data_IF_642340781715
#
_entry.id   IF_642340781715
#
_cell.length_a   1.000
_cell.length_b   1.000
_cell.length_c   1.000
_cell.angle_alpha   90.00
_cell.angle_beta   90.00
_cell.angle_gamma   90.00
#
_symmetry.space_group_name_H-M   'P 1'
#
loop_
_entity.id
_entity.type
_entity.pdbx_description
1 polymer ?
#
# COMPACT_ATOMS: atom_id res chain seq x y z
N UNK A 1 -8.69 21.46 9.72
CA UNK A 1 -9.78 21.89 10.10
C UNK A 1 -10.83 22.17 9.83
N UNK A 2 -10.64 22.85 8.86
CA UNK A 2 -11.70 23.12 7.77
C UNK A 2 -12.56 22.02 7.41
N UNK A 3 -11.71 20.75 7.06
CA UNK A 3 -12.72 19.75 6.31
C UNK A 3 -13.94 19.27 7.86
N UNK A 4 -13.91 19.35 9.28
CA UNK A 4 -14.53 18.96 9.69
C UNK A 4 -15.47 20.36 10.43
N UNK A 5 -17.25 19.61 9.46
CA UNK A 5 -18.04 20.05 9.79
C UNK A 5 -18.60 20.57 10.85
N UNK A 6 -19.20 21.97 11.32
CA UNK A 6 -19.56 22.78 12.39
C UNK A 6 -21.02 22.27 12.86
N UNK A 7 -20.94 21.90 14.21
CA UNK A 7 -22.34 22.08 14.57
C UNK A 7 -23.23 22.20 14.79
N UNK A 8 -24.03 21.94 13.12
CA UNK A 8 -25.05 22.70 12.47
C UNK A 8 -25.76 21.53 12.20
N UNK A 9 -27.04 21.72 12.43
CA UNK A 9 -28.26 21.13 12.37
C UNK A 9 -28.69 20.69 10.91
N UNK A 10 -28.03 21.41 9.57
CA UNK A 10 -28.02 21.25 8.46
C UNK A 10 -26.88 20.33 7.65
N UNK A 11 -25.54 19.65 8.54
CA UNK A 11 -24.65 19.16 8.26
C UNK A 11 -24.57 18.38 8.86
N UNK A 12 -23.71 16.87 8.40
CA UNK A 12 -23.69 15.92 8.97
C UNK A 12 -22.62 15.85 9.69
N UNK A 13 -22.66 15.20 11.31
CA UNK A 13 -21.93 15.28 12.37
C UNK A 13 -20.68 14.72 11.86
N UNK A 14 -19.48 15.20 11.72
CA UNK A 14 -17.96 14.68 11.88
C UNK A 14 -17.98 13.58 12.90
N UNK A 15 -17.38 12.77 12.45
CA UNK A 15 -17.50 11.47 13.30
C UNK A 15 -16.08 10.64 13.39
N UNK A 16 -15.84 10.19 11.83
CA UNK A 16 -14.15 9.27 11.48
C UNK A 16 -13.27 10.44 10.67
N UNK A 17 -12.10 10.32 10.89
CA UNK A 17 -10.86 10.66 9.89
C UNK A 17 -10.49 9.05 9.65
N UNK A 18 -10.03 9.29 8.03
CA UNK A 18 -9.61 7.93 7.98
C UNK A 18 -7.88 8.32 7.21
N UNK A 19 -7.34 7.78 7.45
CA UNK A 19 -5.90 7.69 7.53
C UNK A 19 -5.56 6.72 6.17
N UNK A 20 -4.45 7.22 5.25
CA UNK A 20 -4.05 5.40 4.09
C UNK A 20 -2.53 5.71 4.53
N UNK A 21 -1.41 4.57 5.18
CA UNK A 21 -0.56 4.64 5.04
C UNK A 21 0.53 3.36 4.03
N UNK A 22 0.63 3.22 3.27
CA UNK A 22 1.25 4.15 2.70
C UNK A 22 0.15 4.34 1.66
N UNK A 23 0.40 5.43 0.80
CA UNK A 23 -0.27 6.08 -0.50
C UNK A 23 0.57 6.58 -1.25
N UNK A 24 0.09 5.78 -2.22
CA UNK A 24 0.61 5.64 -4.08
C UNK A 24 2.28 5.37 -3.44
N UNK A 25 2.47 3.84 -2.62
CA UNK A 25 3.37 3.87 -2.51
C UNK A 25 4.29 4.62 -1.36
N UNK A 26 3.91 5.74 -1.07
CA UNK A 26 5.27 6.52 -0.76
C UNK A 26 4.68 6.54 0.67
N UNK A 27 5.11 6.49 1.84
CA UNK A 27 5.03 6.32 3.37
C UNK A 27 5.19 7.46 3.93
N UNK A 28 3.49 7.77 4.67
CA UNK A 28 3.45 9.29 5.44
C UNK A 28 4.32 9.50 6.54
N UNK A 29 5.09 10.29 7.03
CA UNK A 29 5.80 10.11 7.98
C UNK A 29 5.32 10.50 8.81
N UNK A 30 5.76 10.01 10.28
CA UNK A 30 5.12 9.55 11.27
C UNK A 30 4.97 10.61 12.05
N UNK A 31 5.52 11.88 12.02
CA UNK A 31 5.16 13.23 12.71
C UNK A 31 3.96 13.88 12.42
N UNK A 32 3.68 13.23 10.67
CA UNK A 32 2.84 13.97 10.01
C UNK A 32 1.12 13.44 9.98
N UNK A 33 1.46 12.21 10.61
CA UNK A 33 0.58 11.25 11.08
C UNK A 33 -0.19 11.76 12.26
N UNK A 34 0.88 11.91 13.56
CA UNK A 34 0.30 12.18 14.88
C UNK A 34 0.34 13.41 14.64
N UNK A 35 0.45 14.46 13.95
CA UNK A 35 0.00 16.20 13.99
C UNK A 35 -1.44 16.03 13.66
N UNK A 36 -1.76 15.59 12.31
CA UNK A 36 -2.92 15.26 12.19
C UNK A 36 -3.94 14.30 12.79
N UNK A 37 -3.59 13.22 13.73
CA UNK A 37 -4.33 12.97 14.34
C UNK A 37 -4.32 13.69 15.83
N UNK A 38 -3.51 14.11 16.55
CA UNK A 38 -3.73 14.94 17.44
C UNK A 38 -4.90 15.70 16.94
N UNK A 39 -4.74 16.84 16.23
CA UNK A 39 -5.83 17.62 15.24
C UNK A 39 -7.64 16.66 15.69
N UNK A 40 -7.52 15.40 15.08
CA UNK A 40 -8.66 14.54 14.79
C UNK A 40 -9.14 14.42 16.41
N UNK A 41 -7.98 13.77 17.60
CA UNK A 41 -8.28 14.17 18.46
C UNK A 41 -8.83 15.37 19.83
N UNK A 42 -8.60 16.35 18.93
CA UNK A 42 -8.93 17.47 20.31
C UNK A 42 -10.36 17.69 19.40
N UNK A 43 -10.45 17.08 18.06
CA UNK A 43 -12.07 17.25 17.59
C UNK A 43 -12.96 16.26 18.03
N UNK A 44 -12.97 15.53 18.89
CA UNK A 44 -13.59 14.44 19.09
C UNK A 44 -13.91 13.23 17.98
N UNK A 45 -13.22 13.46 16.93
CA UNK A 45 -12.92 12.42 15.90
C UNK A 45 -12.27 10.66 16.35
N UNK A 46 -13.17 10.05 15.73
CA UNK A 46 -12.36 8.92 15.54
C UNK A 46 -11.21 8.96 14.55
N UNK A 47 -10.19 7.87 14.41
CA UNK A 47 -9.19 7.38 13.59
C UNK A 47 -9.02 6.22 13.28
N UNK A 48 -9.36 5.94 12.17
CA UNK A 48 -9.14 4.41 11.32
C UNK A 48 -7.82 4.73 10.32
N UNK A 49 -6.73 3.84 10.17
CA UNK A 49 -6.08 4.07 9.20
C UNK A 49 -5.68 2.78 8.21
N UNK A 50 -6.21 3.13 6.92
CA UNK A 50 -5.85 2.06 5.80
C UNK A 50 -4.43 1.89 6.02
N UNK A 51 -4.18 0.99 6.56
CA UNK A 51 -2.55 0.03 6.41
C UNK A 51 -2.74 -1.14 5.08
N UNK A 52 -3.71 -0.97 4.52
CA UNK A 52 -3.03 -1.84 3.41
C UNK A 52 -1.55 -2.29 3.04
N UNK A 53 -1.22 -1.74 3.05
CA UNK A 53 0.56 -1.61 3.09
C UNK A 53 1.85 -1.18 4.21
N UNK A 54 1.18 -1.59 5.22
CA UNK A 54 0.74 -1.44 7.01
C UNK A 54 2.76 -1.14 7.06
N UNK A 55 2.87 -2.34 6.65
CA UNK A 55 4.38 -2.85 7.03
C UNK A 55 5.51 -2.47 5.96
N UNK A 56 4.71 -1.95 5.16
CA UNK A 56 5.71 -1.14 3.46
C UNK A 56 6.50 0.07 4.47
N UNK A 57 5.27 0.83 5.03
CA UNK A 57 5.41 1.92 5.48
C UNK A 57 6.22 2.04 6.85
N UNK A 58 5.95 1.11 7.62
CA UNK A 58 6.92 0.43 8.83
C UNK A 58 7.95 0.28 8.59
N UNK A 59 8.38 -0.52 7.61
CA UNK A 59 10.24 -0.69 6.70
C UNK A 59 10.52 0.67 6.10
N UNK A 60 9.97 1.59 5.47
CA UNK A 60 9.79 2.65 4.88
C UNK A 60 10.68 3.99 5.51
N UNK A 61 9.96 4.00 6.90
CA UNK A 61 9.84 4.58 8.11
C UNK A 61 10.80 4.36 9.05
N UNK A 62 11.23 3.26 8.99
CA UNK A 62 12.53 2.52 9.69
C UNK A 62 11.83 2.36 11.43
N UNK A 63 10.92 2.53 11.50
CA UNK A 63 10.27 2.89 13.37
C UNK A 63 9.63 1.50 13.60
N UNK A 64 9.08 0.77 14.97
CA UNK A 64 8.38 0.39 15.22
C UNK A 64 6.93 0.68 15.01
N UNK A 65 5.88 -0.97 14.92
CA UNK A 65 4.74 -1.22 13.94
C UNK A 65 3.73 -0.75 14.85
N UNK A 66 4.13 -0.25 16.48
CA UNK A 66 3.19 0.28 17.42
C UNK A 66 3.78 1.83 17.50
N UNK A 67 4.24 2.62 17.22
CA UNK A 67 4.44 4.01 16.78
C UNK A 67 3.13 4.54 15.87
N UNK A 68 3.49 3.69 14.33
CA UNK A 68 2.37 3.93 13.81
C UNK A 68 1.06 3.43 13.47
N UNK A 69 0.94 2.11 14.31
CA UNK A 69 -0.74 2.13 14.98
C UNK A 69 -1.09 3.08 15.86
N UNK A 70 -0.43 3.57 17.05
CA UNK A 70 -0.58 4.39 17.94
C UNK A 70 -1.02 5.70 17.42
N UNK A 71 -1.11 5.93 16.27
CA UNK A 71 -1.82 7.03 15.25
C UNK A 71 -3.33 7.16 15.45
N UNK A 72 -3.97 5.77 15.14
CA UNK A 72 -5.13 5.25 15.13
C UNK A 72 -5.67 4.63 16.21
N UNK A 73 -6.81 4.89 16.35
CA UNK A 73 -8.12 4.16 17.18
C UNK A 73 -7.99 2.60 16.78
N UNK A 74 -8.22 2.49 15.11
CA UNK A 74 -8.47 1.43 14.44
C UNK A 74 -7.06 1.33 13.40
N UNK A 75 -6.70 0.12 12.68
CA UNK A 75 -5.76 -0.16 11.46
C UNK A 75 -6.22 -1.35 10.44
N UNK A 76 -6.48 -1.32 9.05
CA UNK A 76 -6.60 -2.34 8.72
C UNK A 76 -5.26 -2.95 8.12
N UNK A 77 -4.86 -4.15 8.00
CA UNK A 77 -4.04 -4.50 7.79
C UNK A 77 -3.74 -5.70 6.75
N UNK A 78 -3.38 -5.66 5.44
CA UNK A 78 -3.65 -6.66 4.58
C UNK A 78 -2.51 -7.53 4.80
N UNK A 79 -2.76 -8.76 4.31
CA UNK A 79 -1.66 -10.02 4.41
C UNK A 79 -1.62 -10.58 2.75
N UNK A 80 -2.55 -10.16 2.10
CA UNK A 80 -2.70 -10.95 1.12
C UNK A 80 -1.71 -10.12 -0.29
N UNK A 81 -0.85 -9.02 0.16
CA UNK A 81 -0.31 -7.72 -1.01
C UNK A 81 1.80 -8.45 -0.75
N UNK A 82 2.21 -7.63 -0.22
CA UNK A 82 3.46 -7.51 -0.26
C UNK A 82 4.52 -8.92 1.04
N UNK A 83 2.70 -9.03 1.68
CA UNK A 83 2.92 -10.17 3.40
C UNK A 83 2.44 -11.25 2.42
N UNK A 84 2.24 -11.94 1.53
CA UNK A 84 1.96 -12.92 -0.01
C UNK A 84 1.47 -13.73 0.76
N UNK A 85 0.62 -13.83 1.71
CA UNK A 85 -0.75 -14.59 1.56
C UNK A 85 -1.67 -14.73 0.61
N UNK A 86 -2.00 -16.26 0.53
CA UNK A 86 -3.31 -16.14 -0.25
C UNK A 86 -4.66 -15.08 0.00
N UNK A 87 -4.74 -15.05 0.72
CA UNK A 87 -6.28 -14.01 1.04
C UNK A 87 -5.52 -13.66 2.28
N UNK A 88 -6.73 -12.66 2.97
CA UNK A 88 -7.23 -12.26 4.22
C UNK A 88 -6.38 -10.09 4.33
N UNK A 89 -7.17 -10.11 5.21
CA UNK A 89 -6.64 -8.41 5.83
C UNK A 89 -7.25 -8.66 7.51
N UNK A 90 -6.41 -8.23 8.57
CA UNK A 90 -6.71 -8.38 9.88
C UNK A 90 -7.52 -6.82 10.22
N UNK A 91 -8.55 -6.29 10.98
CA UNK A 91 -8.49 -5.38 11.61
C UNK A 91 -8.46 -5.21 13.14
N UNK A 92 -7.98 -4.50 13.65
CA UNK A 92 -7.05 -4.08 15.00
C UNK A 92 -7.34 -2.78 15.33
N UNK A 93 -7.75 -2.97 16.36
CA UNK A 93 -8.65 -1.90 17.38
C UNK A 93 -8.82 -2.16 18.41
N UNK A 94 -9.58 -1.56 19.48
CA UNK A 94 -9.84 -1.85 20.74
C UNK A 94 -10.94 -2.97 21.02
N UNK A 95 -11.46 -3.48 22.04
CA UNK A 95 -11.97 -4.49 21.82
C UNK A 95 -13.88 -4.65 22.09
N UNK A 96 -13.90 -2.87 22.55
CA UNK A 96 -15.06 -2.42 21.92
C UNK A 96 -15.96 -2.73 20.39
N UNK A 97 -14.44 -1.97 20.15
CA UNK A 97 -14.82 -1.49 18.44
C UNK A 97 -14.75 -2.91 17.65
N UNK A 98 -14.14 -4.19 18.38
CA UNK A 98 -13.68 -5.20 17.51
C UNK A 98 -14.80 -5.82 17.86
N UNK A 99 -15.85 -5.98 18.50
CA UNK A 99 -17.08 -6.51 19.31
C UNK A 99 -18.13 -6.22 17.99
N UNK A 100 -18.00 -4.73 17.65
CA UNK A 100 -18.96 -4.33 16.78
C UNK A 100 -18.81 -4.80 15.36
N UNK A 101 -17.40 -4.43 15.42
CA UNK A 101 -16.94 -5.06 13.78
C UNK A 101 -17.01 -6.57 13.77
N UNK A 102 -17.30 -7.68 14.08
CA UNK A 102 -17.43 -8.76 14.01
C UNK A 102 -18.97 -9.29 13.97
N UNK A 103 -19.96 -8.10 15.03
CA UNK A 103 -21.07 -8.49 14.37
C UNK A 103 -21.18 -8.09 12.50
N UNK A 104 -20.49 -6.92 12.34
CA UNK A 104 -20.85 -6.23 10.86
C UNK A 104 -20.33 -7.99 9.98
N UNK A 105 -19.19 -8.11 10.18
CA UNK A 105 -18.47 -9.19 9.81
C UNK A 105 -19.58 -10.26 9.38
N UNK A 106 -20.28 -10.65 10.34
CA UNK A 106 -21.22 -11.46 9.93
C UNK A 106 -22.44 -10.49 9.17
N UNK A 107 -22.68 -9.71 9.08
CA UNK A 107 -24.01 -9.38 8.44
C UNK A 107 -23.77 -9.43 6.51
N UNK A 108 -22.08 -9.03 6.49
CA UNK A 108 -21.76 -8.72 5.50
C UNK A 108 -21.03 -10.37 4.77
N UNK A 109 -21.25 -11.03 5.14
CA UNK A 109 -21.05 -12.51 4.89
C UNK A 109 -19.63 -12.85 4.86
N UNK A 110 -18.42 -11.88 5.72
CA UNK A 110 -17.25 -12.42 6.20
C UNK A 110 -17.03 -13.23 7.09
N UNK A 111 -18.13 -13.68 7.72
CA UNK A 111 -17.61 -14.72 8.59
C UNK A 111 -17.19 -16.47 8.00
N UNK A 112 -16.26 -16.69 8.03
CA UNK A 112 -16.00 -17.80 7.06
C UNK A 112 -15.69 -19.34 8.23
N UNK A 113 -15.89 -20.09 8.10
CA UNK A 113 -15.65 -21.13 9.24
C UNK A 113 -14.01 -21.82 9.45
N UNK A 114 -13.86 -22.70 8.71
CA UNK A 114 -11.98 -23.22 8.29
C UNK A 114 -10.91 -22.75 7.75
N UNK A 115 -11.25 -21.21 8.28
CA UNK A 115 -10.44 -20.51 7.93
C UNK A 115 -9.26 -20.22 8.86
N UNK A 116 -8.82 -21.43 9.35
CA UNK A 116 -7.88 -21.33 10.42
C UNK A 116 -6.54 -22.20 8.92
N UNK A 117 -6.69 -22.44 8.12
CA UNK A 117 -5.77 -22.76 6.90
C UNK A 117 -5.24 -21.06 6.44
N UNK A 118 -5.98 -20.14 6.09
CA UNK A 118 -5.70 -18.73 6.03
C UNK A 118 -5.07 -17.82 6.83
N UNK A 119 -5.26 -18.44 8.30
CA UNK A 119 -4.82 -17.77 9.27
C UNK A 119 -3.64 -18.45 9.87
N UNK A 120 -3.61 -19.63 9.49
CA UNK A 120 -1.66 -20.10 9.63
C UNK A 120 -0.93 -19.05 8.66
N UNK A 121 -1.52 -19.20 7.29
CA UNK A 121 -0.56 -18.43 6.25
C UNK A 121 0.03 -16.96 6.65
N UNK A 122 -1.19 -16.38 6.97
CA UNK A 122 -1.16 -14.97 8.26
C UNK A 122 0.02 -15.02 9.13
N UNK A 123 0.30 -15.86 9.89
CA UNK A 123 0.82 -15.57 10.97
C UNK A 123 2.46 -16.11 10.74
N UNK A 124 2.26 -17.14 9.66
CA UNK A 124 3.59 -17.34 9.16
C UNK A 124 4.11 -16.13 8.40
N UNK A 125 3.46 -15.01 7.95
CA UNK A 125 3.78 -14.13 6.98
C UNK A 125 3.84 -12.76 7.48
N UNK A 126 3.33 -12.44 9.08
CA UNK A 126 3.95 -11.81 10.01
C UNK A 126 5.49 -11.79 10.46
N UNK A 127 5.68 -13.15 10.65
CA UNK A 127 6.70 -13.53 11.44
C UNK A 127 7.78 -13.60 10.83
N UNK A 128 7.83 -13.53 9.26
CA UNK A 128 8.90 -14.58 8.28
C UNK A 128 9.42 -13.52 7.09
N UNK A 129 7.89 -12.60 6.65
CA UNK A 129 8.16 -11.93 5.59
C UNK A 129 8.26 -10.41 5.46
N UNK A 130 7.93 -9.75 6.68
CA UNK A 130 8.10 -8.63 6.74
C UNK A 130 9.54 -7.96 6.54
N UNK A 131 10.47 -8.53 6.60
CA UNK A 131 11.93 -7.93 6.61
C UNK A 131 12.18 -8.45 5.36
N UNK A 132 12.00 -8.96 3.80
CA UNK A 132 11.68 -8.76 2.88
C UNK A 132 11.02 -8.01 2.33
N UNK A 133 10.34 -7.05 2.90
CA UNK A 133 9.89 -5.89 2.17
C UNK A 133 11.10 -4.85 1.87
N UNK A 134 12.03 -4.67 2.50
CA UNK A 134 12.83 -3.75 2.40
C UNK A 134 13.44 -3.87 0.60
N UNK A 135 13.81 -5.62 0.91
CA UNK A 135 14.30 -6.14 -0.68
C UNK A 135 13.16 -5.66 -1.72
N UNK A 136 11.97 -5.62 -2.06
CA UNK A 136 10.69 -5.25 -2.73
C UNK A 136 11.35 -3.76 -2.57
N UNK A 137 11.87 -2.94 -1.74
CA UNK A 137 11.58 -1.89 -2.38
C UNK A 137 12.95 -1.11 -2.82
N UNK A 138 14.47 -1.88 -2.01
CA UNK A 138 15.54 -1.72 -3.05
C UNK A 138 15.35 -2.03 -4.57
N UNK A 139 14.38 -3.60 -4.89
CA UNK A 139 14.02 -3.89 -6.48
C UNK A 139 13.71 -2.57 -7.04
N UNK A 140 12.47 -1.95 -6.57
CA UNK A 140 11.68 -1.02 -7.08
C UNK A 140 12.79 0.83 -7.06
N UNK A 141 13.33 0.97 -6.31
CA UNK A 141 14.08 2.28 -6.41
C UNK A 141 15.46 1.90 -7.80
N UNK A 142 16.00 0.68 -7.84
CA UNK A 142 16.98 0.21 -8.84
C UNK A 142 16.22 0.30 -10.12
N UNK A 143 15.22 -0.01 -10.02
CA UNK A 143 13.97 -0.18 -11.43
C UNK A 143 13.66 1.37 -11.64
N UNK A 144 13.26 2.21 -10.99
CA UNK A 144 13.15 3.62 -10.95
C UNK A 144 14.21 4.39 -11.48
N UNK A 145 15.84 3.80 -10.96
CA UNK A 145 16.72 4.71 -10.90
C UNK A 145 17.29 3.96 -13.18
N UNK A 146 16.75 3.05 -13.29
CA UNK A 146 17.23 2.75 -14.34
C UNK A 146 16.55 3.27 -15.47
N UNK A 147 15.21 3.47 -15.56
CA UNK A 147 14.06 4.38 -16.45
C UNK A 147 14.35 5.83 -16.39
N UNK A 148 14.98 6.33 -15.18
CA UNK A 148 15.44 7.36 -14.95
C UNK A 148 16.78 8.01 -15.97
N UNK A 149 17.53 7.21 -15.81
CA UNK A 149 18.65 6.95 -16.73
C UNK A 149 18.50 7.16 -17.93
N UNK A 150 16.80 6.29 -18.35
CA UNK A 150 16.67 6.39 -19.95
C UNK A 150 16.10 7.74 -20.48
N UNK A 151 15.74 8.83 -19.66
CA UNK A 151 15.20 9.80 -20.44
C UNK A 151 14.13 9.66 -20.70
N UNK A 152 12.91 9.32 -20.71
CA UNK A 152 11.46 8.11 -21.47
C UNK A 152 10.35 8.72 -20.83
N UNK A 153 10.74 9.67 -19.71
CA UNK A 153 9.77 9.64 -19.41
C UNK A 153 9.47 10.13 -17.44
N UNK A 154 8.38 10.62 -17.13
CA UNK A 154 8.93 10.88 -15.44
C UNK A 154 8.69 9.70 -15.01
N UNK A 155 9.27 9.58 -13.70
CA UNK A 155 9.59 8.28 -12.73
C UNK A 155 9.28 8.90 -11.65
N UNK A 156 8.45 8.65 -10.67
CA UNK A 156 8.18 8.41 -9.17
C UNK A 156 8.30 6.97 -8.80
N UNK A 157 8.52 7.05 -7.62
CA UNK A 157 8.96 5.99 -6.76
C UNK A 157 8.55 5.95 -5.31
N UNK A 158 8.35 5.22 -4.60
CA UNK A 158 7.69 5.30 -3.15
C UNK A 158 7.59 3.73 -2.78
N UNK A 159 8.64 3.43 -1.63
CA UNK A 159 8.37 2.08 -1.00
C UNK A 159 8.44 0.89 -2.08
N UNK A 160 7.77 0.09 -2.40
CA UNK A 160 7.42 -0.91 -3.65
C UNK A 160 6.84 -0.70 -4.84
N UNK A 161 6.57 0.70 -5.38
CA UNK A 161 5.97 1.01 -6.31
C UNK A 161 6.90 2.05 -6.77
N UNK A 162 6.41 2.24 -8.84
CA UNK A 162 7.60 2.59 -9.75
C UNK A 162 5.95 3.30 -10.57
N UNK A 163 5.89 4.73 -10.62
CA UNK A 163 5.02 5.21 -11.30
C UNK A 163 5.58 5.89 -12.29
N UNK A 164 5.42 5.19 -13.74
CA UNK A 164 5.69 5.90 -15.08
C UNK A 164 5.55 6.73 -15.75
N UNK A 165 5.32 7.58 -16.73
CA UNK A 165 4.84 8.48 -17.46
C UNK A 165 5.66 8.47 -18.79
N UNK A 166 5.38 7.79 -19.54
CA UNK A 166 5.94 7.75 -21.28
C UNK A 166 5.67 8.99 -21.89
N UNK A 167 6.74 9.74 -22.03
CA UNK A 167 6.76 10.79 -22.99
C UNK A 167 5.67 10.99 -24.52
N UNK A 168 5.45 9.67 -25.11
CA UNK A 168 5.00 9.70 -26.28
C UNK A 168 3.96 8.90 -25.93
N UNK A 169 3.28 9.16 -24.78
CA UNK A 169 2.20 8.43 -24.10
C UNK A 169 1.66 6.66 -24.24
N UNK A 170 2.75 6.25 -24.97
CA UNK A 170 2.37 5.21 -25.82
C UNK A 170 2.35 4.11 -25.05
N UNK A 171 1.56 4.00 -23.85
CA UNK A 171 1.40 2.79 -22.77
C UNK A 171 0.50 1.40 -23.41
N UNK A 172 0.09 1.39 -24.27
CA UNK A 172 -0.43 0.37 -25.14
C UNK A 172 0.86 -0.10 -25.77
N UNK A 173 1.06 0.37 -26.80
CA UNK A 173 2.67 -0.26 -27.26
C UNK A 173 3.40 -0.99 -26.69
N UNK A 174 4.08 -0.04 -25.43
CA UNK A 174 4.70 -0.67 -24.58
C UNK A 174 4.47 -1.51 -24.01
N UNK A 175 3.46 -1.89 -23.13
CA UNK A 175 2.75 -3.16 -22.51
C UNK A 175 2.58 -4.07 -23.43
N UNK A 176 2.27 -4.20 -24.75
CA UNK A 176 2.18 -5.11 -25.59
C UNK A 176 3.87 -5.71 -26.05
N UNK A 177 4.32 -4.49 -26.20
CA UNK A 177 6.53 -5.27 -26.46
C UNK A 177 6.94 -6.20 -25.48
N UNK A 178 6.57 -5.61 -23.89
CA UNK A 178 6.62 -5.99 -22.26
C UNK A 178 6.85 -7.14 -22.71
N UNK A 179 5.63 -7.58 -22.89
CA UNK A 179 4.69 -8.96 -23.22
C UNK A 179 5.85 -10.07 -23.91
N UNK A 180 6.33 -9.65 -24.81
CA UNK A 180 7.41 -10.49 -25.49
C UNK A 180 8.86 -10.83 -24.32
N UNK A 181 8.76 -10.03 -23.45
CA UNK A 181 10.03 -10.43 -22.13
C UNK A 181 9.17 -11.10 -21.23
N UNK A 182 8.06 -11.27 -20.73
CA UNK A 182 7.58 -11.67 -20.31
C UNK A 182 7.09 -11.13 -18.67
N UNK A 183 7.14 -9.94 -19.12
CA UNK A 183 6.73 -9.03 -18.02
C UNK A 183 5.49 -8.36 -18.67
N UNK A 184 4.83 -8.29 -17.40
CA UNK A 184 3.54 -7.66 -17.22
C UNK A 184 3.32 -5.90 -16.50
N UNK A 185 3.12 -4.87 -16.98
CA UNK A 185 2.84 -3.50 -16.79
C UNK A 185 1.23 -3.40 -16.34
N UNK A 186 1.14 -2.55 -15.29
CA UNK A 186 -0.45 -1.76 -15.42
C UNK A 186 -0.98 -0.69 -16.63
N UNK A 187 -2.36 -0.74 -16.89
CA UNK A 187 -2.88 -0.14 -18.20
C UNK A 187 -3.05 1.01 -17.83
N UNK A 188 -2.67 1.77 -16.54
CA UNK A 188 -3.14 3.26 -16.21
C UNK A 188 -1.95 4.09 -17.67
N UNK A 189 -3.03 5.32 -17.89
CA UNK A 189 -2.58 6.37 -18.37
C UNK A 189 -3.39 7.64 -18.17
N UNK A 190 -2.21 8.53 -17.42
CA UNK A 190 -0.82 8.41 -18.28
C UNK A 190 0.65 7.88 -17.18
N UNK A 191 0.00 7.83 -16.26
CA UNK A 191 0.94 7.44 -15.39
C UNK A 191 0.85 5.51 -14.96
N UNK A 192 1.52 4.73 -15.57
CA UNK A 192 1.79 3.18 -15.62
C UNK A 192 2.19 3.25 -13.93
N UNK A 193 1.42 2.49 -13.33
CA UNK A 193 1.56 1.57 -12.28
C UNK A 193 2.33 0.12 -12.36
N UNK A 194 3.71 0.38 -11.64
CA UNK A 194 4.30 -1.26 -11.56
C UNK A 194 4.68 -1.35 -10.10
N UNK A 195 4.53 -2.54 -9.86
CA UNK A 195 4.45 -2.90 -8.38
C UNK A 195 5.56 -3.97 -7.72
N UNK A 196 6.80 -3.60 -7.28
CA UNK A 196 7.69 -4.87 -7.19
C UNK A 196 7.34 -5.43 -5.81
N UNK A 197 7.59 -7.00 -5.96
CA UNK A 197 7.36 -8.04 -4.73
C UNK A 197 8.18 -9.14 -4.95
N UNK A 198 7.85 -10.03 -4.06
CA UNK A 198 8.40 -11.21 -3.53
C UNK A 198 8.73 -12.15 -4.63
N UNK A 199 8.09 -11.78 -5.52
CA UNK A 199 7.70 -13.37 -6.75
C UNK A 199 8.91 -12.64 -8.03
N UNK A 200 8.95 -11.10 -7.61
CA UNK A 200 9.99 -10.86 -8.55
C UNK A 200 11.32 -10.89 -8.08
N UNK A 201 12.17 -11.25 -9.47
CA UNK A 201 13.38 -12.20 -8.94
C UNK A 201 14.34 -11.24 -9.59
N UNK A 202 15.59 -11.02 -9.30
CA UNK A 202 16.35 -9.99 -9.76
C UNK A 202 16.25 -10.22 -11.50
N UNK A 203 16.33 -11.35 -12.04
CA UNK A 203 16.19 -11.95 -13.14
C UNK A 203 15.24 -11.23 -14.01
N UNK A 204 14.07 -11.36 -13.22
CA UNK A 204 12.93 -10.87 -13.97
C UNK A 204 12.69 -9.28 -13.79
N UNK A 205 12.77 -8.56 -12.88
CA UNK A 205 13.75 -7.39 -13.25
C UNK A 205 14.36 -6.98 -14.46
N UNK A 206 15.73 -7.83 -14.65
CA UNK A 206 16.50 -7.34 -15.84
C UNK A 206 15.74 -7.75 -16.68
N UNK A 207 14.94 -8.59 -17.09
CA UNK A 207 13.89 -8.70 -18.27
C UNK A 207 13.26 -7.58 -18.55
N UNK A 208 12.56 -6.72 -17.20
CA UNK A 208 12.00 -5.87 -17.81
C UNK A 208 12.68 -4.16 -17.94
N UNK A 209 13.86 -4.72 -17.40
CA UNK A 209 14.78 -3.27 -17.91
C UNK A 209 14.96 -3.48 -19.15
N UNK A 210 15.58 -4.87 -19.83
CA UNK A 210 16.21 -4.82 -21.04
C UNK A 210 14.91 -4.72 -22.16
N UNK A 211 13.83 -4.94 -21.29
CA UNK A 211 12.34 -4.55 -22.21
C UNK A 211 11.70 -3.52 -22.66
N UNK A 212 12.13 -2.29 -21.46
CA UNK A 212 12.27 -0.99 -21.79
C UNK A 212 13.06 -0.40 -22.90
N UNK A 213 14.30 -0.70 -22.03
CA UNK A 213 15.38 -0.61 -23.08
C UNK A 213 15.14 -0.59 -24.97
N UNK A 214 15.16 -1.97 -25.12
CA UNK A 214 14.63 -2.49 -26.33
C UNK A 214 13.28 -2.00 -27.23
N UNK A 215 12.40 -0.96 -26.43
CA UNK A 215 11.40 -0.53 -26.68
C UNK A 215 11.68 1.18 -27.23
N UNK A 216 12.48 1.57 -26.46
CA UNK A 216 13.20 3.45 -26.79
C UNK A 216 14.16 3.51 -26.77
N UNK A 217 15.15 2.30 -27.29
CA UNK A 217 15.83 2.52 -28.35
C UNK A 217 15.72 2.29 -29.50
#
# INVERSE_FOLDING_TARGET
EEAIKEDDPHHASSRLLCLENTVGGKAISLKKMQDVSDIARKNNLSIHLDGARFFNAVTALSCKPEELANCADSVSICLSKGLGTPLGTVLVGSSKFIRKARRNRKILGGSMRQVGVVAAAGHYALDNNISSLAEDHKRAEYFANELRGMNIGKVDSGTNMVFFTPKDGQTKKLRSHLEKYSVKIGDQNPSIRMVLHRDISDDSLEKAINGFKSYYQ
#
